data_IF_063327537914
#
_entry.id   IF_063327537914
#
_cell.length_a   1.000
_cell.length_b   1.000
_cell.length_c   1.000
_cell.angle_alpha   90.00
_cell.angle_beta   90.00
_cell.angle_gamma   90.00
#
_symmetry.space_group_name_H-M   'P 1'
#
loop_
_entity.id
_entity.type
_entity.pdbx_description
1 polymer ?
#
# COMPACT_ATOMS: atom_id res chain seq x y z
N UNK A 1 32.28 -6.80 -1.63
CA UNK A 1 30.95 -6.55 -2.77
C UNK A 1 31.41 -7.63 -3.85
N UNK A 2 32.44 -6.93 -5.16
CA UNK A 2 32.83 -7.71 -6.16
C UNK A 2 32.85 -9.95 -5.63
N UNK A 3 33.75 -9.86 -4.52
CA UNK A 3 33.66 -11.21 -4.14
C UNK A 3 32.15 -11.91 -3.76
N UNK A 4 31.29 -11.29 -3.73
CA UNK A 4 29.64 -11.69 -3.26
C UNK A 4 29.11 -11.85 -4.43
N UNK A 5 29.43 -11.24 -5.39
CA UNK A 5 28.70 -11.33 -6.78
C UNK A 5 29.34 -12.45 -7.61
N UNK A 6 30.37 -12.42 -7.46
CA UNK A 6 30.96 -13.84 -7.78
C UNK A 6 30.72 -15.15 -7.89
N UNK A 7 30.65 -14.76 -6.27
CA UNK A 7 30.37 -16.16 -5.49
C UNK A 7 28.63 -16.39 -5.75
N UNK A 8 28.02 -15.82 -6.50
CA UNK A 8 26.42 -15.69 -6.52
C UNK A 8 26.30 -15.86 -8.10
N UNK A 9 27.40 -15.79 -9.19
CA UNK A 9 27.36 -16.21 -10.54
C UNK A 9 26.13 -15.42 -11.40
N UNK A 10 25.88 -13.86 -11.41
CA UNK A 10 24.64 -13.17 -11.54
C UNK A 10 25.64 -12.17 -12.70
N UNK A 11 25.35 -12.33 -13.55
CA UNK A 11 26.08 -11.00 -14.77
C UNK A 11 24.91 -9.52 -13.98
N UNK A 12 23.83 -9.72 -13.74
CA UNK A 12 23.23 -8.43 -13.47
C UNK A 12 22.14 -8.38 -12.11
N UNK A 13 22.15 -7.57 -11.41
CA UNK A 13 22.16 -7.51 -9.93
C UNK A 13 20.43 -7.66 -9.73
N UNK A 14 20.02 -7.48 -11.15
CA UNK A 14 18.07 -8.02 -11.07
C UNK A 14 17.77 -9.10 -11.30
N UNK A 15 18.83 -10.29 -11.67
CA UNK A 15 18.22 -11.49 -11.84
C UNK A 15 18.09 -12.61 -10.53
N UNK A 16 17.93 -11.78 -9.51
CA UNK A 16 17.18 -12.14 -8.08
C UNK A 16 16.31 -11.26 -7.50
N UNK A 17 15.71 -11.42 -7.06
CA UNK A 17 14.18 -10.76 -5.93
C UNK A 17 15.17 -10.05 -5.13
N UNK A 18 14.50 -9.12 -4.25
CA UNK A 18 14.92 -8.62 -2.88
C UNK A 18 14.28 -9.17 -1.77
N UNK A 19 14.13 -10.43 -1.92
CA UNK A 19 13.93 -11.68 -1.22
C UNK A 19 14.64 -12.45 -0.97
N UNK A 20 15.06 -12.96 -2.41
CA UNK A 20 16.30 -13.64 -2.45
C UNK A 20 17.92 -13.18 -2.36
N UNK A 21 17.49 -11.93 -2.55
CA UNK A 21 19.30 -10.95 -1.50
C UNK A 21 19.08 -11.08 -0.28
N UNK A 22 17.98 -10.93 0.67
CA UNK A 22 17.60 -10.99 1.70
C UNK A 22 18.02 -12.27 2.83
N UNK A 23 17.48 -13.57 1.78
CA UNK A 23 17.99 -14.82 2.35
C UNK A 23 19.17 -15.39 2.30
N UNK A 24 20.38 -14.50 1.42
CA UNK A 24 21.66 -14.47 1.47
C UNK A 24 22.60 -14.28 2.49
N UNK A 25 21.71 -13.24 3.35
CA UNK A 25 22.21 -12.74 4.22
C UNK A 25 22.38 -13.77 6.06
N UNK A 26 24.09 -14.31 6.14
CA UNK A 26 23.80 -15.04 7.09
C UNK A 26 23.69 -14.62 8.36
N UNK A 27 22.69 -14.85 9.57
CA UNK A 27 22.36 -14.28 11.01
C UNK A 27 24.15 -14.29 11.62
N UNK A 28 24.40 -13.24 12.14
CA UNK A 28 25.68 -12.69 12.78
C UNK A 28 26.84 -12.29 12.02
N UNK A 29 26.49 -12.28 10.70
CA UNK A 29 28.05 -11.67 9.92
C UNK A 29 27.77 -10.53 9.58
N UNK A 30 28.66 -8.87 9.81
CA UNK A 30 27.98 -7.57 9.63
C UNK A 30 29.26 -7.37 8.77
N UNK A 31 30.11 -7.86 7.89
CA UNK A 31 30.40 -7.25 6.73
C UNK A 31 29.76 -8.24 5.47
N UNK A 32 28.66 -9.23 5.52
CA UNK A 32 28.03 -9.81 4.41
C UNK A 32 26.82 -9.00 4.34
N UNK A 33 26.21 -8.48 5.65
CA UNK A 33 24.92 -7.77 5.87
C UNK A 33 25.27 -6.00 4.97
N UNK A 34 26.32 -5.68 5.25
CA UNK A 34 26.91 -4.81 4.64
C UNK A 34 26.71 -4.78 3.13
N UNK A 35 27.45 -5.51 2.52
CA UNK A 35 27.26 -6.31 1.66
C UNK A 35 25.63 -6.64 0.73
N UNK A 36 25.00 -7.06 1.55
CA UNK A 36 23.28 -7.04 1.20
C UNK A 36 23.10 -5.93 0.99
N UNK A 37 23.46 -5.02 1.62
CA UNK A 37 22.55 -3.88 1.71
C UNK A 37 23.22 -2.88 0.57
N UNK A 38 24.13 -3.00 0.61
CA UNK A 38 24.82 -2.11 -0.55
C UNK A 38 24.26 -2.68 -2.45
N UNK A 39 24.56 -4.25 -2.07
CA UNK A 39 23.55 -4.66 -3.34
C UNK A 39 21.87 -4.46 -3.56
N UNK A 40 21.26 -4.34 -2.94
CA UNK A 40 19.84 -4.03 -2.67
C UNK A 40 19.63 -2.52 -2.71
N UNK A 41 20.56 -1.87 -2.40
CA UNK A 41 20.83 -0.31 -2.85
C UNK A 41 21.32 0.02 -4.48
N UNK A 42 22.27 -0.60 -4.51
CA UNK A 42 22.44 -1.00 -6.42
C UNK A 42 21.69 -1.47 -7.11
N UNK A 43 20.82 -2.44 -6.78
CA UNK A 43 19.58 -2.93 -7.45
C UNK A 43 18.32 -1.90 -7.65
N UNK A 44 18.15 -1.44 -6.18
CA UNK A 44 17.46 -0.39 -6.62
C UNK A 44 17.37 0.86 -7.02
N UNK A 45 18.40 1.36 -7.35
CA UNK A 45 18.80 2.27 -8.28
C UNK A 45 18.77 1.78 -9.75
N UNK A 46 19.37 0.30 -9.99
CA UNK A 46 19.38 -0.21 -11.16
C UNK A 46 17.46 0.18 -11.34
N UNK A 47 16.77 -0.62 -10.45
CA UNK A 47 15.35 -0.70 -10.95
C UNK A 47 14.51 0.66 -11.14
N UNK A 48 14.99 1.59 -10.37
CA UNK A 48 14.75 3.32 -10.39
C UNK A 48 15.22 3.71 -12.11
N UNK A 49 16.42 3.17 -12.34
CA UNK A 49 16.52 3.37 -13.80
C UNK A 49 15.65 2.69 -14.78
N UNK A 50 15.40 1.60 -14.34
CA UNK A 50 15.15 0.57 -15.73
C UNK A 50 13.68 0.85 -16.24
N UNK A 51 12.93 0.63 -14.88
CA UNK A 51 11.38 0.90 -14.67
C UNK A 51 10.73 2.57 -14.48
N UNK A 52 11.70 3.09 -14.69
CA UNK A 52 11.37 5.39 -14.73
C UNK A 52 10.98 5.46 -13.06
N UNK A 53 10.51 6.86 -12.91
CA UNK A 53 10.19 7.30 -12.16
C UNK A 53 9.04 7.98 -12.14
N UNK A 54 8.43 8.51 -10.77
CA UNK A 54 7.14 9.65 -10.66
C UNK A 54 5.53 8.89 -10.57
N UNK A 55 4.66 9.17 -10.77
CA UNK A 55 3.17 8.76 -10.89
C UNK A 55 3.06 7.86 -12.28
N UNK A 56 3.53 8.36 -13.25
CA UNK A 56 2.73 7.83 -14.59
C UNK A 56 3.48 5.69 -14.29
N UNK A 57 4.40 5.82 -13.86
CA UNK A 57 5.27 4.81 -13.79
C UNK A 57 4.44 3.90 -12.43
N UNK A 58 4.29 4.46 -11.25
CA UNK A 58 3.88 3.94 -9.86
C UNK A 58 2.36 3.59 -9.84
N UNK A 59 1.64 4.51 -10.60
CA UNK A 59 0.19 4.74 -10.65
C UNK A 59 -0.56 3.32 -10.95
N UNK A 60 -0.01 3.03 -12.40
CA UNK A 60 -0.79 1.56 -12.69
C UNK A 60 -0.46 0.53 -12.09
N UNK A 61 0.69 0.41 -10.96
CA UNK A 61 0.93 -1.14 -10.41
C UNK A 61 0.28 -0.99 -9.11
N UNK A 62 -0.34 -2.47 -8.36
CA UNK A 62 -0.62 -2.47 -7.28
C UNK A 62 -0.07 -2.56 -6.33
N UNK A 63 1.88 -1.68 -6.35
CA UNK A 63 2.32 -1.80 -5.26
C UNK A 63 2.95 -0.20 -5.60
N UNK A 64 3.52 0.23 -4.47
CA UNK A 64 3.58 1.54 -4.89
C UNK A 64 5.06 1.42 -4.34
N UNK A 65 6.10 1.53 -4.79
CA UNK A 65 7.85 2.10 -4.38
C UNK A 65 7.44 3.80 -4.07
N UNK A 66 7.54 4.43 -2.69
CA UNK A 66 7.09 5.73 -2.61
C UNK A 66 8.60 6.24 -2.56
N UNK A 67 9.91 5.68 -2.89
CA UNK A 67 10.93 5.97 -3.11
C UNK A 67 10.99 6.70 -4.62
N UNK A 68 10.32 5.75 -5.70
CA UNK A 68 10.22 6.53 -6.91
C UNK A 68 9.46 7.44 -7.45
N UNK A 69 8.15 8.04 -6.26
CA UNK A 69 8.30 9.38 -6.05
C UNK A 69 8.90 10.27 -6.30
N UNK A 70 9.87 10.85 -5.60
CA UNK A 70 11.22 11.62 -5.85
C UNK A 70 11.87 11.35 -4.35
N UNK A 71 13.18 12.02 -4.35
CA UNK A 71 14.22 11.74 -3.51
C UNK A 71 14.32 12.37 -1.97
N UNK A 72 12.83 13.18 -2.02
CA UNK A 72 12.16 13.41 -0.60
C UNK A 72 11.27 12.53 0.25
N UNK A 73 10.75 11.50 -0.60
CA UNK A 73 9.89 10.68 -0.24
C UNK A 73 10.27 9.21 0.29
N UNK A 74 10.14 9.05 1.22
CA UNK A 74 10.65 7.86 2.29
C UNK A 74 10.64 6.44 1.53
N UNK A 75 11.47 5.63 1.66
CA UNK A 75 11.77 4.10 1.73
C UNK A 75 10.44 3.36 2.05
N UNK A 76 8.96 3.52 1.69
CA UNK A 76 8.04 2.85 2.22
C UNK A 76 7.14 2.25 0.93
N UNK A 77 6.71 1.04 1.45
CA UNK A 77 5.79 0.30 -0.03
C UNK A 77 4.76 0.38 0.41
N UNK A 78 3.95 1.13 -0.79
CA UNK A 78 2.18 0.77 -0.30
C UNK A 78 1.28 -0.34 -1.11
N UNK A 79 0.54 -0.95 -0.79
CA UNK A 79 0.74 -2.38 -1.15
C UNK A 79 -1.04 -2.63 -0.85
N UNK A 80 -1.63 -2.03 -2.60
CA UNK A 80 -2.68 -2.29 -2.54
C UNK A 80 -3.47 -3.55 -3.62
N UNK A 81 -2.08 -4.91 -4.26
CA UNK A 81 -2.36 -5.79 -4.11
C UNK A 81 -3.35 -6.80 -3.50
N UNK A 82 -3.23 -6.32 -2.16
CA UNK A 82 -4.18 -7.24 -0.94
C UNK A 82 -5.69 -6.81 -0.97
N UNK A 83 -5.89 -5.56 -1.83
CA UNK A 83 -7.54 -5.60 -1.89
C UNK A 83 -8.22 -6.05 -2.88
N UNK A 84 -9.00 -6.93 -2.64
CA UNK A 84 -9.31 -8.14 -3.60
C UNK A 84 -10.35 -7.32 -4.69
N UNK A 85 -11.11 -6.76 -4.17
CA UNK A 85 -12.02 -5.73 -4.75
C UNK A 85 -11.71 -4.50 -5.65
N UNK A 86 -11.38 -4.90 -7.22
CA UNK A 86 -10.91 -3.94 -7.55
C UNK A 86 -11.65 -2.27 -7.65
N UNK A 87 -12.95 -2.00 -7.78
CA UNK A 87 -13.68 -0.88 -7.43
C UNK A 87 -13.06 0.38 -6.04
N UNK A 88 -12.46 -1.46 -5.14
CA UNK A 88 -12.21 -0.04 -3.74
C UNK A 88 -10.65 0.08 -3.94
N UNK A 89 -10.25 -0.52 -4.59
CA UNK A 89 -8.44 -0.43 -4.91
C UNK A 89 -8.37 0.81 -5.75
N UNK A 90 -9.08 1.02 -6.74
CA UNK A 90 -8.81 2.00 -8.16
C UNK A 90 -9.24 3.36 -6.80
N UNK A 91 -10.48 3.48 -6.76
CA UNK A 91 -10.70 4.54 -4.98
C UNK A 91 -9.49 5.03 -4.41
N UNK A 92 -9.50 3.98 -3.35
CA UNK A 92 -8.24 4.21 -2.64
C UNK A 92 -6.65 4.61 -3.50
N UNK A 93 -6.19 4.07 -4.74
CA UNK A 93 -5.00 4.37 -5.60
C UNK A 93 -5.41 5.89 -5.69
N UNK A 94 -6.24 6.21 -6.43
CA UNK A 94 -6.47 7.52 -6.96
C UNK A 94 -6.43 8.44 -5.40
N UNK A 95 -7.48 8.50 -4.56
CA UNK A 95 -6.96 9.02 -3.28
C UNK A 95 -5.81 9.50 -2.60
N UNK A 96 -4.90 8.12 -2.10
CA UNK A 96 -3.73 8.45 -1.71
C UNK A 96 -2.46 8.76 -2.44
N UNK A 97 -2.98 8.50 -4.16
CA UNK A 97 -2.16 9.57 -5.13
C UNK A 97 -2.27 11.19 -4.52
N UNK A 98 -3.37 11.62 -4.65
CA UNK A 98 -3.72 12.65 -4.27
C UNK A 98 -3.20 13.51 -3.44
N UNK A 99 -3.56 11.84 -2.13
CA UNK A 99 -3.13 12.61 -0.19
C UNK A 99 -1.29 12.70 -0.22
N UNK A 100 -0.67 11.89 -1.21
CA UNK A 100 1.06 11.82 -1.41
C UNK A 100 1.36 13.34 -1.85
N UNK A 101 0.90 13.48 -3.28
CA UNK A 101 0.82 15.07 -3.87
C UNK A 101 0.39 16.33 -3.08
N UNK A 102 -0.66 16.41 -2.16
CA UNK A 102 -0.54 17.53 -1.05
C UNK A 102 0.02 17.10 0.06
N UNK A 103 1.03 16.37 0.12
CA UNK A 103 2.35 16.18 1.25
C UNK A 103 1.78 15.13 2.66
N UNK A 104 1.14 14.49 2.22
CA UNK A 104 0.55 13.81 3.38
C UNK A 104 1.82 12.65 3.84
N UNK A 105 1.50 12.45 5.14
CA UNK A 105 2.53 11.33 5.95
C UNK A 105 2.37 10.00 5.48
N UNK A 106 3.31 9.43 5.43
CA UNK A 106 4.15 8.31 4.87
C UNK A 106 3.38 7.73 5.83
N UNK A 107 3.26 7.79 6.92
CA UNK A 107 3.07 6.62 8.33
C UNK A 107 0.85 6.80 7.69
N UNK A 108 0.86 7.71 7.65
CA UNK A 108 -0.72 8.23 7.61
C UNK A 108 -1.17 6.87 6.32
N UNK A 109 -0.39 6.90 5.39
CA UNK A 109 -0.59 6.43 4.08
C UNK A 109 -0.48 5.19 4.46
N UNK A 110 -0.03 3.95 4.86
CA UNK A 110 0.47 3.06 5.17
C UNK A 110 -0.71 2.89 5.97
N UNK A 111 -1.09 3.20 7.05
CA UNK A 111 -1.87 3.25 8.29
C UNK A 111 -3.02 3.05 7.58
N UNK A 112 -3.84 4.40 6.11
CA UNK A 112 -4.92 3.94 5.26
C UNK A 112 -4.77 2.66 4.69
N UNK A 113 -3.72 2.00 4.29
CA UNK A 113 -3.69 1.02 3.23
C UNK A 113 -4.05 -0.21 3.90
N UNK A 114 -3.09 -0.13 4.88
CA UNK A 114 -4.04 -1.72 5.93
C UNK A 114 -5.39 -1.34 6.71
N UNK A 115 -5.63 0.05 7.23
CA UNK A 115 -6.94 0.01 7.43
C UNK A 115 -8.53 -0.72 5.96
N UNK A 116 -7.71 -0.19 5.12
CA UNK A 116 -8.46 -0.76 3.54
C UNK A 116 -8.07 -1.91 3.09
N UNK A 117 -7.04 -3.01 3.65
CA UNK A 117 -6.98 -4.19 3.42
C UNK A 117 -7.98 -5.03 4.07
N UNK A 118 -8.00 -4.58 5.78
CA UNK A 118 -8.63 -5.21 6.82
C UNK A 118 -10.14 -4.89 6.14
N UNK A 119 -10.54 -4.05 5.84
CA UNK A 119 -12.22 -3.99 5.66
C UNK A 119 -12.36 -4.76 4.02
N UNK A 120 -11.37 -4.81 3.03
CA UNK A 120 -11.69 -5.51 1.54
C UNK A 120 -11.93 -7.03 2.18
N UNK A 121 -10.99 -7.47 3.30
CA UNK A 121 -10.95 -8.51 3.69
C UNK A 121 -12.37 -9.26 4.31
N UNK A 122 -12.82 -8.34 5.41
CA UNK A 122 -13.94 -8.02 5.71
C UNK A 122 -15.35 -8.64 4.67
N UNK A 123 -15.29 -7.37 3.64
CA UNK A 123 -15.92 -7.54 2.99
C UNK A 123 -16.05 -8.94 2.03
N UNK A 124 -15.45 -9.54 1.41
CA UNK A 124 -15.04 -11.14 0.83
C UNK A 124 -15.56 -12.16 1.44
N UNK A 125 -14.94 -12.07 3.08
CA UNK A 125 -15.99 -12.86 3.93
C UNK A 125 -17.24 -12.99 4.43
N UNK A 126 -17.81 -11.14 4.75
CA UNK A 126 -19.18 -11.49 5.28
C UNK A 126 -20.07 -10.56 5.16
N UNK A 127 -19.71 -9.80 3.29
CA UNK A 127 -20.41 -8.83 2.86
C UNK A 127 -19.92 -9.36 1.17
N UNK A 128 -20.16 -10.46 1.16
CA UNK A 128 -19.86 -10.41 -0.72
C UNK A 128 -20.81 -9.96 -1.45
N UNK A 129 -22.24 -9.50 -1.38
CA UNK A 129 -22.81 -8.65 -2.01
C UNK A 129 -23.20 -7.64 -2.53
N UNK A 130 -21.80 -6.85 -1.58
CA UNK A 130 -21.26 -5.17 -2.05
C UNK A 130 -19.71 -5.42 -3.10
N UNK A 131 -20.58 -5.16 -4.05
CA UNK A 131 -20.49 -4.75 -5.48
C UNK A 131 -19.50 -3.40 -5.52
N UNK A 132 -19.99 -2.58 -5.33
CA UNK A 132 -19.59 -1.01 -5.08
C UNK A 132 -19.43 -0.12 -3.84
N UNK A 133 -19.09 0.76 -4.29
CA UNK A 133 -19.04 2.10 -2.73
C UNK A 133 -20.71 2.12 -2.37
N UNK A 134 -21.41 2.29 -3.30
CA UNK A 134 -22.69 2.94 -2.92
C UNK A 134 -23.58 1.94 -2.13
N UNK A 135 -22.80 0.60 -2.50
CA UNK A 135 -23.67 -0.35 -1.32
C UNK A 135 -22.97 -1.00 -0.32
N UNK A 136 -21.93 0.03 0.08
CA UNK A 136 -21.40 -0.11 1.59
C UNK A 136 -22.77 1.05 2.52
N UNK A 137 -23.39 0.68 2.94
CA UNK A 137 -24.63 0.92 3.46
C UNK A 137 -24.09 1.48 5.03
N UNK A 138 -25.01 1.81 5.77
CA UNK A 138 -24.85 1.86 7.69
C UNK A 138 -24.62 0.53 8.45
N UNK A 139 -25.79 -0.58 7.57
CA UNK A 139 -25.48 -1.83 8.12
C UNK A 139 -24.35 -2.83 7.63
N UNK A 140 -23.65 -2.57 6.92
CA UNK A 140 -22.37 -3.13 6.39
C UNK A 140 -21.04 -2.48 7.15
N UNK A 141 -21.16 -1.03 7.71
CA UNK A 141 -20.59 -0.26 8.64
C UNK A 141 -20.53 -0.82 10.04
N UNK A 142 -21.55 -0.99 10.56
CA UNK A 142 -22.16 -1.90 11.82
C UNK A 142 -21.56 -3.33 11.82
N UNK A 143 -21.64 -4.27 11.19
CA UNK A 143 -21.17 -5.13 11.00
C UNK A 143 -19.29 -5.71 11.23
N UNK A 144 -18.91 -4.31 10.44
CA UNK A 144 -17.56 -4.51 10.43
C UNK A 144 -17.09 -3.80 11.76
N UNK A 145 -17.86 -2.91 12.21
CA UNK A 145 -17.53 -2.32 13.39
C UNK A 145 -17.44 -3.63 14.69
N UNK A 146 -18.52 -4.29 14.58
CA UNK A 146 -18.96 -5.33 15.69
C UNK A 146 -17.91 -6.99 15.22
N UNK A 147 -17.27 -6.60 14.31
CA UNK A 147 -16.04 -7.80 13.81
C UNK A 147 -15.36 -7.86 14.03
N UNK A 148 -14.59 -9.41 15.02
CA UNK A 148 -13.17 -9.64 15.98
C UNK A 148 -12.18 -9.23 15.92
N UNK A 149 -11.90 -9.00 14.43
CA UNK A 149 -10.23 -8.36 14.14
C UNK A 149 -9.99 -7.00 14.47
N UNK A 150 -11.26 -6.21 14.79
CA UNK A 150 -10.97 -4.60 15.72
C UNK A 150 -10.90 -5.37 17.07
N UNK A 151 -11.47 -6.37 17.78
CA UNK A 151 -11.31 -6.55 19.01
C UNK A 151 -10.24 -7.05 19.69
N UNK A 152 -9.58 -7.95 18.74
CA UNK A 152 -8.24 -8.40 18.94
C UNK A 152 -7.32 -7.38 18.68
N UNK A 153 -7.58 -6.42 18.44
CA UNK A 153 -5.93 -5.15 18.52
C UNK A 153 -6.39 -3.85 19.62
N UNK A 154 -5.01 -3.56 19.70
CA UNK A 154 -4.60 -2.69 20.76
C UNK A 154 -6.17 -1.60 20.82
N UNK A 155 -6.72 -0.89 21.43
CA UNK A 155 -8.03 -0.39 21.65
C UNK A 155 -7.19 1.15 20.69
N UNK A 156 -6.16 2.03 21.29
CA UNK A 156 -5.59 3.29 20.08
C UNK A 156 -5.63 2.71 18.86
N UNK A 157 -5.70 1.20 17.99
CA UNK A 157 -5.00 1.14 17.24
C UNK A 157 -6.05 0.53 16.36
N UNK A 158 -7.14 0.72 17.15
CA UNK A 158 -8.54 0.22 16.86
C UNK A 158 -8.98 1.85 16.26
N UNK A 159 -9.34 2.56 17.05
CA UNK A 159 -9.97 3.62 17.09
C UNK A 159 -8.84 4.50 15.54
N UNK A 160 -7.34 3.85 15.23
CA UNK A 160 -6.61 4.63 14.29
C UNK A 160 -7.06 3.90 12.74
N UNK A 161 -7.89 2.50 13.22
CA UNK A 161 -8.52 1.81 11.78
C UNK A 161 -9.75 2.52 11.39
N UNK A 162 -10.49 3.13 12.37
CA UNK A 162 -11.91 3.17 12.37
C UNK A 162 -11.89 4.43 12.08
N UNK A 163 -10.76 5.54 12.57
CA UNK A 163 -10.89 7.41 12.14
C UNK A 163 -10.16 7.45 10.38
N UNK A 164 -8.70 6.29 9.78
CA UNK A 164 -8.90 6.39 8.82
C UNK A 164 -9.89 5.96 7.43
N UNK A 165 -10.63 4.85 7.96
CA UNK A 165 -11.86 4.55 6.97
C UNK A 165 -12.90 5.31 7.39
N UNK A 166 -13.44 6.13 8.28
CA UNK A 166 -14.26 7.44 8.04
C UNK A 166 -13.49 8.31 7.53
N UNK A 167 -12.14 8.79 7.44
CA UNK A 167 -11.82 9.80 6.73
C UNK A 167 -11.76 9.40 5.35
N UNK A 168 -10.95 8.13 5.03
CA UNK A 168 -11.63 7.73 3.48
C UNK A 168 -13.07 7.36 2.90
N UNK A 169 -13.99 7.55 3.43
CA UNK A 169 -15.15 7.61 2.99
C UNK A 169 -16.08 9.38 2.76
N UNK A 170 -15.34 9.73 4.15
CA UNK A 170 -15.76 10.94 4.22
C UNK A 170 -15.33 12.45 2.59
N UNK A 171 -14.00 11.76 2.78
CA UNK A 171 -13.48 12.19 1.67
C UNK A 171 -13.57 11.51 -0.16
N UNK A 172 -13.93 10.63 -0.17
CA UNK A 172 -14.20 9.93 -1.35
C UNK A 172 -15.70 10.88 -1.79
N UNK A 173 -16.93 10.65 -0.85
CA UNK A 173 -18.32 11.54 -0.78
C UNK A 173 -17.79 13.35 -0.97
N UNK A 174 -17.07 13.63 -0.60
CA UNK A 174 -16.60 15.04 -0.50
C UNK A 174 -16.18 15.67 -2.00
N UNK A 175 -15.25 14.71 -2.48
CA UNK A 175 -14.24 14.94 -4.14
C UNK A 175 -15.06 14.26 -4.95
N UNK A 176 -16.39 13.47 -4.85
CA UNK A 176 -17.04 13.10 -6.11
C UNK A 176 -16.40 12.15 -7.08
N UNK A 177 -15.39 11.30 -6.33
CA UNK A 177 -14.56 10.32 -7.06
C UNK A 177 -15.21 9.18 -7.48
N UNK A 178 -16.53 9.01 -6.70
CA UNK A 178 -17.65 7.81 -7.22
C UNK A 178 -18.51 8.31 -7.78
N UNK A 179 -19.03 8.54 -8.80
CA UNK A 179 -20.13 8.80 -9.61
C UNK A 179 -21.31 8.13 -9.33
N UNK A 180 -21.15 6.58 -8.31
CA UNK A 180 -22.53 6.09 -8.09
C UNK A 180 -23.36 6.56 -6.89
N UNK A 181 -22.81 7.49 -6.05
CA UNK A 181 -23.24 8.07 -5.16
C UNK A 181 -24.35 9.36 -5.37
N UNK A 182 -25.35 9.69 -5.02
CA UNK A 182 -25.70 10.57 -5.44
C UNK A 182 -25.07 12.00 -5.18
N UNK A 183 -25.54 13.15 -5.91
CA UNK A 183 -24.79 14.34 -6.16
C UNK A 183 -26.16 15.34 -5.27
N UNK A 184 -25.92 15.16 -3.99
CA UNK A 184 -27.49 15.94 -3.27
C UNK A 184 -27.30 17.22 -3.91
N UNK A 185 -27.87 17.65 -5.06
CA UNK A 185 -28.86 18.54 -5.13
C UNK A 185 -30.18 18.38 -6.01
N UNK A 186 -31.13 17.98 -4.63
CA UNK A 186 -32.52 18.14 -4.78
C UNK A 186 -32.69 19.91 -5.24
N UNK A 187 -33.38 20.17 -6.37
CA UNK A 187 -34.18 21.65 -6.46
C UNK A 187 -35.38 21.25 -5.72
#
# INVERSE_FOLDING_TARGET
MIRLLTFTGVATLLERTEEQWRTLTPKGNPSRRDAVHLILFGRRKLDTLVEGTGWDNEFPRDVWRLRNLGPSVANAVLRFDRIPQPWLREVAKRRLRWRLSTGSSKTTCLLHVRALTHFAAFLTDHAPDVDRLADIDRAVLERYLAHPHLMTTSGPYQASFICALNTFFTGIRRHGWDTSLPTGTKA
#
